data_IF_054747668434
#
_entry.id   IF_054747668434
#
_cell.length_a   1.000
_cell.length_b   1.000
_cell.length_c   1.000
_cell.angle_alpha   90.00
_cell.angle_beta   90.00
_cell.angle_gamma   90.00
#
_symmetry.space_group_name_H-M   'P 1'
#
loop_
_entity.id
_entity.type
_entity.pdbx_description
1 polymer ?
#
# COMPACT_ATOMS: atom_id res chain seq x y z
N UNK A 1 -11.42 -8.44 -3.51
CA UNK A 1 -11.36 -6.91 -3.07
C UNK A 1 -12.21 -6.28 -2.19
N UNK A 2 -12.13 -5.45 -1.19
CA UNK A 2 -12.99 -4.37 -0.70
C UNK A 2 -12.60 -3.42 -1.15
N UNK A 3 -13.66 -2.34 -1.37
CA UNK A 3 -13.33 -1.44 -1.69
C UNK A 3 -12.72 -0.39 -0.70
N UNK A 4 -13.10 -0.45 0.94
CA UNK A 4 -12.15 -0.54 1.82
C UNK A 4 -11.00 -0.46 1.63
N UNK A 5 -10.55 -1.63 1.12
CA UNK A 5 -8.89 -2.28 1.15
C UNK A 5 -8.21 -0.18 0.55
N UNK A 6 -8.79 0.31 -0.63
CA UNK A 6 -8.30 1.44 -1.11
C UNK A 6 -8.40 2.51 -0.10
N UNK A 7 -8.77 2.62 0.78
CA UNK A 7 -9.18 3.81 1.86
C UNK A 7 -7.95 3.13 2.82
N UNK A 8 -7.69 2.02 3.14
CA UNK A 8 -6.77 1.74 4.03
C UNK A 8 -5.36 1.57 3.81
N UNK A 9 -5.28 1.79 2.05
CA UNK A 9 -3.96 2.22 1.47
C UNK A 9 -3.52 3.20 2.37
N UNK A 10 -4.41 4.48 1.98
CA UNK A 10 -3.71 6.03 2.36
C UNK A 10 -4.05 6.23 3.67
N UNK A 11 -4.09 5.07 4.92
CA UNK A 11 -4.57 5.70 6.30
C UNK A 11 -3.45 4.82 6.71
N UNK A 12 -3.82 3.59 6.32
CA UNK A 12 -2.96 2.90 7.26
C UNK A 12 -1.31 2.84 7.21
N UNK A 13 -0.53 3.05 8.33
CA UNK A 13 0.70 3.21 7.79
C UNK A 13 1.65 1.97 8.03
N UNK A 14 2.52 1.61 7.96
CA UNK A 14 3.28 0.95 7.73
C UNK A 14 4.24 0.41 9.24
N UNK A 15 3.54 -0.84 9.80
CA UNK A 15 4.03 -0.71 11.49
C UNK A 15 5.19 -1.08 11.19
N UNK A 16 6.32 -1.71 10.67
CA UNK A 16 7.17 -2.28 11.26
C UNK A 16 8.40 -1.50 9.63
N UNK A 17 9.84 -2.52 9.78
CA UNK A 17 10.85 -2.49 8.78
C UNK A 17 11.18 -0.84 8.53
N UNK A 18 11.83 -0.46 7.35
CA UNK A 18 12.81 0.68 6.96
C UNK A 18 11.92 1.84 6.83
N UNK A 19 10.47 1.57 6.30
CA UNK A 19 9.28 2.70 6.03
C UNK A 19 8.60 2.57 7.20
N UNK A 20 8.99 2.19 8.31
CA UNK A 20 7.93 1.88 9.36
C UNK A 20 7.39 3.80 9.71
N UNK A 21 6.02 3.92 9.82
CA UNK A 21 5.13 5.23 10.11
C UNK A 21 4.53 5.71 8.80
N UNK A 22 5.12 5.07 7.38
CA UNK A 22 5.18 5.99 6.18
C UNK A 22 3.68 5.34 5.73
N UNK A 23 2.33 5.93 5.02
CA UNK A 23 1.96 5.59 4.53
C UNK A 23 1.60 4.18 3.84
N UNK A 24 1.48 2.73 3.52
CA UNK A 24 1.13 1.84 3.15
C UNK A 24 1.12 2.75 1.05
N UNK A 25 0.16 3.40 1.05
CA UNK A 25 0.22 4.30 -0.53
C UNK A 25 1.56 5.11 -0.77
N UNK A 26 2.51 5.42 0.38
CA UNK A 26 3.46 6.31 -0.19
C UNK A 26 5.01 5.78 -0.08
N UNK A 27 4.53 4.01 0.19
CA UNK A 27 5.41 3.11 0.04
C UNK A 27 6.20 3.44 -1.28
N UNK A 28 7.53 3.24 -1.53
CA UNK A 28 8.44 3.24 -2.65
C UNK A 28 8.62 1.80 -3.47
N UNK A 29 8.30 2.33 -5.04
CA UNK A 29 7.69 0.71 -5.64
C UNK A 29 8.82 -0.42 -5.36
N UNK A 30 10.11 -0.12 -5.06
CA UNK A 30 11.34 -1.05 -4.79
C UNK A 30 10.97 -1.69 -3.63
N UNK A 31 10.49 -1.36 -2.80
CA UNK A 31 10.39 -1.63 -1.34
C UNK A 31 8.77 -3.00 -1.41
N UNK A 32 7.64 -2.53 -2.51
CA UNK A 32 7.14 -2.94 -2.74
C UNK A 32 7.57 -4.71 -3.71
N UNK A 33 8.23 -4.09 -4.64
CA UNK A 33 8.59 -5.13 -5.53
C UNK A 33 9.63 -6.15 -4.90
N UNK A 34 10.71 -5.85 -3.47
CA UNK A 34 11.43 -7.05 -2.82
C UNK A 34 10.00 -7.18 -1.92
N UNK A 35 8.95 -7.54 -1.64
CA UNK A 35 7.91 -8.25 -1.03
C UNK A 35 7.48 -9.05 -1.69
N UNK A 36 7.07 -8.59 -3.05
CA UNK A 36 6.52 -9.64 -4.74
C UNK A 36 7.62 -10.56 -3.94
N UNK A 37 9.05 -10.61 -4.26
CA UNK A 37 10.21 -11.52 -4.46
C UNK A 37 10.29 -12.42 -3.17
N UNK A 38 10.47 -11.67 -1.70
CA UNK A 38 10.93 -12.37 -0.64
C UNK A 38 9.45 -12.84 0.08
N UNK A 39 7.88 -12.40 -0.55
CA UNK A 39 6.49 -12.79 -0.31
C UNK A 39 6.04 -11.67 0.81
N UNK A 40 4.68 -11.83 1.00
CA UNK A 40 3.89 -10.58 1.90
C UNK A 40 3.90 -11.30 3.11
N UNK A 41 4.07 -10.64 4.38
CA UNK A 41 3.81 -10.92 5.77
C UNK A 41 2.17 -11.29 5.50
N UNK A 42 1.65 -12.15 6.57
CA UNK A 42 0.44 -12.78 6.44
C UNK A 42 -0.84 -11.67 7.25
N UNK A 43 -1.70 -11.38 6.78
CA UNK A 43 -2.93 -10.98 7.41
C UNK A 43 -3.13 -9.36 6.66
N UNK A 44 -3.50 -8.87 7.09
CA UNK A 44 -4.21 -7.32 7.11
C UNK A 44 -2.71 -6.80 5.88
N UNK A 45 -1.79 -6.81 6.63
CA UNK A 45 -0.74 -5.35 5.94
C UNK A 45 0.10 -6.11 5.09
N UNK A 46 0.15 -7.40 4.53
CA UNK A 46 0.83 -8.43 3.76
C UNK A 46 -0.88 -7.94 2.25
N UNK A 47 -1.63 -8.05 2.56
CA UNK A 47 -2.52 -8.18 1.82
C UNK A 47 -3.33 -6.69 1.21
N UNK A 48 -2.52 -5.85 2.05
CA UNK A 48 -2.20 -4.42 1.50
C UNK A 48 -1.41 -3.94 1.54
N UNK A 49 -0.33 -4.53 1.53
CA UNK A 49 1.30 -4.56 0.28
C UNK A 49 1.06 -5.02 -0.77
N UNK A 50 0.56 -6.50 -0.58
CA UNK A 50 0.43 -7.28 -2.54
C UNK A 50 -0.80 -6.01 -3.16
N UNK A 51 -2.12 -5.44 -2.40
CA UNK A 51 -2.96 -4.54 -3.84
C UNK A 51 -1.75 -3.11 -3.69
N UNK A 52 -0.96 -3.01 -3.25
CA UNK A 52 -0.12 -2.10 -3.14
C UNK A 52 0.77 -2.13 -4.34
N UNK A 53 1.22 -2.74 -4.70
CA UNK A 53 2.49 -3.65 -5.78
C UNK A 53 1.52 -3.93 -6.49
N UNK A 54 0.11 -4.15 -6.67
CA UNK A 54 -0.07 -4.58 -8.10
C UNK A 54 -0.97 -3.29 -8.40
N UNK A 55 -1.25 -2.51 -7.73
CA UNK A 55 -1.53 -1.25 -8.12
C UNK A 55 -0.19 0.02 -8.93
N UNK A 56 0.97 -0.45 -7.93
CA UNK A 56 2.24 0.48 -8.54
C UNK A 56 2.34 -0.53 -10.17
N UNK A 57 2.89 -1.70 -9.96
CA UNK A 57 3.13 -1.91 -11.22
C UNK A 57 1.89 -2.25 -12.68
N UNK A 58 0.69 -1.86 -12.30
CA UNK A 58 0.25 -1.10 -13.61
C UNK A 58 -0.25 0.07 -13.80
N UNK A 59 0.89 1.08 -12.66
CA UNK A 59 0.88 2.79 -13.03
C UNK A 59 -0.75 3.07 -12.38
N UNK A 60 -1.00 2.22 -11.59
CA UNK A 60 -2.54 2.72 -11.15
C UNK A 60 -2.25 3.77 -9.81
N UNK A 61 -1.50 3.89 -8.94
CA UNK A 61 -1.25 4.68 -7.79
C UNK A 61 -1.91 5.96 -8.09
N UNK A 62 -2.31 7.09 -9.17
CA UNK A 62 -3.25 7.87 -9.19
C UNK A 62 -4.81 7.70 -8.92
N UNK A 63 -4.99 6.19 -8.92
CA UNK A 63 -6.35 6.13 -8.32
C UNK A 63 -6.71 6.60 -6.80
N UNK A 64 -5.78 6.46 -6.22
CA UNK A 64 -5.46 7.35 -4.79
C UNK A 64 -5.59 7.84 -4.30
N UNK A 65 -5.40 9.18 -5.35
CA UNK A 65 -5.64 10.89 -4.92
C UNK A 65 -6.77 11.06 -4.45
N UNK A 66 -7.65 10.64 -4.92
CA UNK A 66 -9.00 11.94 -4.71
C UNK A 66 -9.05 10.28 -3.24
N UNK A 67 -8.62 9.99 -2.87
CA UNK A 67 -9.05 9.06 -1.79
C UNK A 67 -8.64 9.75 -0.40
N UNK A 68 -6.90 10.45 -0.82
CA UNK A 68 -6.37 11.17 0.23
C UNK A 68 -6.83 13.18 0.69
N UNK A 69 -7.72 13.57 -0.64
CA UNK A 69 -7.96 14.78 -0.17
C UNK A 69 -9.62 14.23 0.48
N UNK A 70 -10.03 13.68 0.96
CA UNK A 70 -11.35 13.30 1.01
C UNK A 70 -11.38 13.20 3.20
N UNK A 71 -10.27 13.32 3.35
CA UNK A 71 -9.78 13.75 4.84
C UNK A 71 -9.62 15.23 5.32
N UNK A 72 -10.10 15.85 4.90
CA UNK A 72 -10.25 17.49 4.92
C UNK A 72 -11.62 18.29 5.50
#
# INVERSE_FOLDING_TARGET
MNPEDLLKLVRTEMPFGKHQGTLIADLPGNYLGWFAREGFPKGEIGRLLALMHELDHNDLRDLLRPLRSRGR
#
